data_IF_255291338380
#
_entry.id   IF_255291338380
#
_cell.length_a   1.000
_cell.length_b   1.000
_cell.length_c   1.000
_cell.angle_alpha   90.00
_cell.angle_beta   90.00
_cell.angle_gamma   90.00
#
_symmetry.space_group_name_H-M   'P 1'
#
loop_
_entity.id
_entity.type
_entity.pdbx_description
1 polymer ?
#
# COMPACT_ATOMS: atom_id res chain seq x y z
N UNK A 1 1.43 4.22 -14.51
CA UNK A 1 0.65 5.45 -13.89
C UNK A 1 0.52 5.38 -12.45
N UNK A 2 -0.22 4.73 -11.88
CA UNK A 2 -0.37 3.96 -10.49
C UNK A 2 0.98 3.75 -9.67
N UNK A 3 1.25 2.61 -10.30
CA UNK A 3 2.81 2.07 -9.79
C UNK A 3 3.43 2.93 -9.62
N UNK A 4 3.85 3.61 -10.73
CA UNK A 4 4.66 4.91 -10.35
C UNK A 4 4.45 5.70 -9.71
N UNK A 5 3.39 6.05 -8.94
CA UNK A 5 2.92 7.07 -8.26
C UNK A 5 2.89 6.91 -6.86
N UNK A 6 2.23 5.19 -6.67
CA UNK A 6 2.56 4.26 -5.49
C UNK A 6 3.72 4.05 -5.09
N UNK A 7 4.55 4.08 -5.87
CA UNK A 7 6.02 4.10 -5.60
C UNK A 7 7.15 4.73 -5.12
N UNK A 8 7.05 6.24 -5.65
CA UNK A 8 7.15 7.87 -5.59
C UNK A 8 6.40 8.14 -4.08
N UNK A 9 5.21 8.25 -3.32
CA UNK A 9 5.07 8.35 -2.46
C UNK A 9 3.71 9.08 -2.26
N UNK A 10 3.86 9.63 -4.01
CA UNK A 10 2.40 10.70 -4.08
C UNK A 10 0.77 10.03 -3.78
N UNK A 11 0.10 10.09 -2.46
CA UNK A 11 -0.96 9.58 -1.97
C UNK A 11 -2.01 10.54 -3.09
N UNK A 12 -1.75 11.72 -3.33
CA UNK A 12 -3.12 12.62 -3.65
C UNK A 12 -3.15 11.82 -5.18
N UNK A 13 -2.19 11.63 -5.88
CA UNK A 13 -1.98 11.24 -7.11
C UNK A 13 -2.73 9.68 -7.07
N UNK A 14 -2.43 8.92 -6.61
CA UNK A 14 -3.02 7.54 -5.85
C UNK A 14 -4.63 7.66 -5.78
N UNK A 15 -5.04 8.41 -4.75
CA UNK A 15 -6.05 8.84 -4.48
C UNK A 15 -7.35 9.44 -5.83
N UNK A 16 -6.42 9.87 -6.96
CA UNK A 16 -7.11 10.29 -7.92
C UNK A 16 -6.89 9.78 -9.27
N UNK A 17 -6.19 8.93 -9.25
CA UNK A 17 -6.28 7.87 -10.20
C UNK A 17 -7.44 6.32 -9.87
N UNK A 18 -7.68 6.23 -8.42
CA UNK A 18 -8.79 5.45 -7.82
C UNK A 18 -10.10 5.75 -8.14
N UNK A 19 -10.11 6.86 -8.32
CA UNK A 19 -11.59 7.68 -8.32
C UNK A 19 -12.29 7.87 -9.88
N UNK A 20 -10.77 8.28 -10.37
CA UNK A 20 -11.29 8.97 -12.00
C UNK A 20 -10.79 7.75 -13.10
N UNK A 21 -9.98 6.50 -12.61
CA UNK A 21 -9.74 5.87 -13.70
C UNK A 21 -10.14 4.20 -12.66
N UNK A 22 -10.67 3.83 -13.77
CA UNK A 22 -11.83 2.51 -13.65
C UNK A 22 -10.84 1.37 -13.86
N UNK A 23 -9.72 1.86 -14.93
CA UNK A 23 -8.94 0.63 -14.74
C UNK A 23 -7.66 0.89 -14.03
N UNK A 24 -7.36 1.47 -12.66
CA UNK A 24 -6.56 1.12 -11.97
C UNK A 24 -6.82 0.36 -10.60
N UNK A 25 -6.59 -0.54 -10.70
CA UNK A 25 -6.57 -1.65 -10.17
C UNK A 25 -4.90 -1.45 -9.32
N UNK A 26 -5.12 -1.95 -7.68
CA UNK A 26 -3.94 -2.06 -7.03
C UNK A 26 -3.48 -3.97 -7.21
N UNK A 27 -2.38 -3.82 -7.45
CA UNK A 27 -1.91 -5.32 -7.94
C UNK A 27 -0.86 -5.07 -6.77
N UNK A 28 -0.71 -6.67 -6.24
CA UNK A 28 -0.41 -6.96 -4.95
C UNK A 28 1.25 -6.85 -5.35
N UNK A 29 1.96 -6.76 -5.99
CA UNK A 29 3.21 -5.83 -6.58
C UNK A 29 3.61 -4.60 -6.40
N UNK A 30 2.08 -3.93 -6.42
CA UNK A 30 2.48 -2.35 -6.37
C UNK A 30 2.19 -2.45 -4.86
N UNK A 31 1.18 -2.91 -4.29
CA UNK A 31 1.24 -2.70 -2.74
C UNK A 31 3.04 -2.97 -1.79
N UNK A 32 3.47 -4.46 -2.42
CA UNK A 32 4.30 -4.95 -2.18
C UNK A 32 5.42 -4.02 -2.01
N UNK A 33 5.83 -3.13 -3.36
CA UNK A 33 6.80 -2.21 -3.30
C UNK A 33 6.44 -0.31 -2.34
N UNK A 34 5.37 -0.64 -2.11
CA UNK A 34 5.11 0.58 -1.53
C UNK A 34 5.40 0.58 -0.33
N UNK A 35 5.15 -0.23 0.60
CA UNK A 35 5.54 -1.38 1.76
C UNK A 35 7.34 -0.99 1.77
N UNK A 36 7.88 -1.89 0.63
CA UNK A 36 9.41 -1.85 0.52
C UNK A 36 9.86 -0.36 0.57
N UNK A 37 9.36 0.62 0.21
CA UNK A 37 9.53 2.43 -0.16
C UNK A 37 9.41 2.96 1.41
N UNK A 38 8.82 2.20 2.11
CA UNK A 38 8.22 3.01 3.68
C UNK A 38 6.85 4.04 3.33
N UNK A 39 6.16 3.70 2.47
CA UNK A 39 4.98 4.95 1.86
C UNK A 39 3.90 4.15 3.04
N UNK A 40 3.99 4.72 4.09
CA UNK A 40 2.86 4.22 5.16
C UNK A 40 1.64 4.66 4.84
N UNK A 41 1.30 6.16 4.32
CA UNK A 41 0.20 6.90 4.36
C UNK A 41 -0.61 6.44 3.21
N UNK A 42 -0.13 5.44 2.09
CA UNK A 42 -0.53 4.62 1.28
C UNK A 42 -1.04 4.01 1.35
N UNK A 43 0.18 3.02 2.43
CA UNK A 43 -0.82 1.74 2.74
C UNK A 43 -2.03 1.74 3.71
N UNK A 44 -1.89 2.97 4.48
CA UNK A 44 -3.21 2.82 5.35
C UNK A 44 -4.55 3.70 5.03
N UNK A 45 -4.12 4.17 3.59
CA UNK A 45 -5.33 4.65 2.66
C UNK A 45 -5.88 3.16 2.19
N UNK A 46 -5.23 2.57 1.47
CA UNK A 46 -5.66 1.14 0.65
C UNK A 46 -6.23 0.63 1.75
N UNK A 47 -5.65 0.27 2.93
CA UNK A 47 -6.16 -0.72 4.12
C UNK A 47 -7.70 -0.13 4.45
N UNK A 48 -8.26 1.14 3.62
CA UNK A 48 -9.46 1.91 3.97
C UNK A 48 -10.06 1.31 3.08
N UNK A 49 -9.53 1.02 1.94
CA UNK A 49 -10.17 0.24 0.87
C UNK A 49 -10.86 -1.20 0.82
N UNK A 50 -12.17 -1.55 0.26
CA UNK A 50 -12.18 -3.00 0.73
C UNK A 50 -11.97 -3.69 -0.67
N UNK A 51 -11.83 -2.95 -1.82
CA UNK A 51 -11.25 -4.03 -2.81
C UNK A 51 -9.70 -4.35 -2.65
N UNK A 52 -8.75 -4.07 -2.18
CA UNK A 52 -7.44 -3.99 -2.04
C UNK A 52 -7.01 -5.85 -1.26
N UNK A 53 -6.04 -6.49 -2.30
CA UNK A 53 -5.74 -7.92 -1.72
C UNK A 53 -4.86 -7.50 -1.17
N UNK A 54 -4.11 -7.81 0.15
CA UNK A 54 -3.35 -7.65 0.81
C UNK A 54 -2.18 -8.95 1.07
N UNK A 55 -1.37 -9.49 0.88
CA UNK A 55 -0.16 -10.19 0.74
C UNK A 55 0.73 -10.56 1.90
N UNK A 56 1.44 -11.44 2.38
CA UNK A 56 1.94 -11.49 3.48
C UNK A 56 3.77 -10.97 2.66
N UNK A 57 3.90 -10.98 1.33
CA UNK A 57 5.04 -10.43 0.75
C UNK A 57 4.87 -9.09 1.08
N UNK A 58 3.62 -8.38 1.68
CA UNK A 58 3.87 -6.66 1.68
C UNK A 58 4.63 -6.57 3.27
N UNK A 59 4.53 -7.64 4.27
CA UNK A 59 5.09 -7.49 5.43
C UNK A 59 6.29 -8.22 5.35
N UNK A 60 7.09 -8.63 4.67
CA UNK A 60 8.30 -9.50 4.77
C UNK A 60 9.20 -8.47 4.10
N UNK A 61 8.81 -7.64 2.49
CA UNK A 61 9.77 -6.50 1.74
C UNK A 61 9.98 -5.18 3.33
N UNK A 62 8.73 -4.99 3.83
CA UNK A 62 8.92 -4.11 4.51
C UNK A 62 10.13 -4.36 5.92
N UNK A 63 9.54 -5.63 6.52
CA UNK A 63 10.49 -6.37 7.18
C UNK A 63 11.58 -6.62 6.54
N UNK A 64 12.04 -7.05 5.61
CA UNK A 64 13.46 -7.16 4.72
C UNK A 64 14.09 -5.51 4.76
N UNK A 65 13.52 -4.59 4.68
CA UNK A 65 14.11 -3.44 4.43
C UNK A 65 13.92 -2.39 5.86
N UNK A 66 13.98 -3.12 7.27
CA UNK A 66 13.74 -2.49 8.29
C UNK A 66 12.37 -1.71 8.49
N UNK A 67 11.62 -1.60 7.93
CA UNK A 67 10.48 -0.41 8.23
C UNK A 67 9.51 -0.69 9.31
N UNK A 68 9.86 -0.63 10.57
CA UNK A 68 9.28 -1.25 11.16
C UNK A 68 7.91 -0.38 11.34
N UNK A 69 7.77 1.25 11.01
CA UNK A 69 6.59 1.82 10.96
C UNK A 69 5.34 1.53 10.13
N UNK A 70 5.82 0.45 9.01
CA UNK A 70 4.76 0.34 7.92
C UNK A 70 4.13 -1.02 8.72
N UNK A 71 5.05 -2.40 9.12
CA UNK A 71 4.49 -3.42 10.08
C UNK A 71 3.89 -2.88 10.88
N UNK A 72 3.95 -2.14 11.73
CA UNK A 72 3.20 -1.87 12.84
C UNK A 72 1.69 -1.27 12.34
N UNK A 73 1.70 -0.52 11.75
CA UNK A 73 0.64 0.41 10.34
C UNK A 73 -0.10 -0.46 10.22
N UNK A 74 0.56 -1.39 9.36
CA UNK A 74 -0.59 -2.79 8.94
C UNK A 74 -0.85 -3.52 10.11
N UNK A 75 0.03 -3.59 10.96
CA UNK A 75 -0.28 -4.53 12.47
C UNK A 75 -1.63 -4.15 12.78
N UNK A 76 -1.23 -2.58 13.15
CA UNK A 76 -2.95 -1.97 13.92
C UNK A 76 -3.79 -2.05 13.41
N UNK A 77 -4.09 -2.08 12.23
CA UNK A 77 -5.09 -1.61 11.00
C UNK A 77 -5.94 -3.49 10.44
N UNK A 78 -4.81 -4.35 10.50
CA UNK A 78 -5.47 -5.84 10.63
C UNK A 78 -6.83 -5.74 11.80
N UNK A 79 -7.92 -5.44 11.10
CA UNK A 79 -9.19 -6.08 12.46
C UNK A 79 -9.34 -7.83 12.03
N UNK A 80 -8.38 -8.41 12.45
CA UNK A 80 -8.35 -9.55 12.77
C UNK A 80 -8.16 -10.18 14.30
N UNK A 81 -9.27 -10.16 14.96
CA UNK A 81 -9.93 -10.49 16.15
C UNK A 81 -11.08 -11.96 15.90
#
# INVERSE_FOLDING_TARGET
MLYSASTTGHLEIVKWLQIYCTESCFSLVTTSMVARNNHLEILQWLHCQDSIKWSTDVMDLAADKGHLEVIEGLRTNRKEG
#
